data_IF_322273961561
#
_entry.id   IF_322273961561
#
_cell.length_a   1.000
_cell.length_b   1.000
_cell.length_c   1.000
_cell.angle_alpha   90.00
_cell.angle_beta   90.00
_cell.angle_gamma   90.00
#
_symmetry.space_group_name_H-M   'P 1'
#
loop_
_entity.id
_entity.type
_entity.pdbx_description
1 polymer ?
#
# COMPACT_ATOMS: atom_id res chain seq x y z
N UNK A 1 4.73 -12.15 -14.62
CA UNK A 1 4.88 -11.54 -13.42
C UNK A 1 4.53 -10.16 -12.99
N UNK A 2 5.45 -8.97 -13.56
CA UNK A 2 5.54 -7.75 -13.25
C UNK A 2 4.31 -7.27 -14.06
N UNK A 3 4.42 -7.76 -15.39
CA UNK A 3 3.09 -7.60 -16.77
C UNK A 3 1.70 -8.18 -15.60
N UNK A 4 1.48 -8.70 -15.24
CA UNK A 4 0.31 -9.25 -14.51
C UNK A 4 0.15 -8.40 -13.43
N UNK A 5 1.16 -7.99 -12.78
CA UNK A 5 0.61 -7.08 -11.77
C UNK A 5 -0.15 -5.45 -11.66
N UNK A 6 0.57 -4.89 -12.95
CA UNK A 6 0.56 -3.76 -13.54
C UNK A 6 -0.89 -3.90 -14.10
N UNK A 7 -1.24 -4.97 -14.79
CA UNK A 7 -2.29 -5.24 -15.27
C UNK A 7 -3.71 -5.60 -14.24
N UNK A 8 -3.75 -6.17 -13.33
CA UNK A 8 -4.31 -6.12 -12.17
C UNK A 8 -4.42 -4.82 -11.24
N UNK A 9 -3.42 -4.65 -10.75
CA UNK A 9 -3.63 -2.69 -10.45
C UNK A 9 -4.47 -1.58 -11.77
N UNK A 10 -4.16 -1.74 -12.71
CA UNK A 10 -5.20 -1.50 -13.60
C UNK A 10 -6.66 -1.56 -13.30
N UNK A 11 -7.08 -2.49 -13.24
CA UNK A 11 -8.43 -2.94 -12.68
C UNK A 11 -8.84 -2.98 -11.33
N UNK A 12 -8.14 -2.48 -10.23
CA UNK A 12 -8.25 -1.81 -9.19
C UNK A 12 -9.18 -0.88 -9.27
N UNK A 13 -9.98 -0.53 -8.51
CA UNK A 13 -11.03 0.36 -7.98
C UNK A 13 -9.88 1.40 -7.30
N UNK A 14 -10.31 2.59 -7.08
CA UNK A 14 -9.89 3.58 -6.32
C UNK A 14 -9.78 3.01 -4.76
N UNK A 15 -10.95 2.45 -4.39
CA UNK A 15 -11.23 2.20 -3.32
C UNK A 15 -9.71 0.95 -2.84
N UNK A 16 -10.05 -0.03 -3.47
CA UNK A 16 -8.94 -1.02 -4.07
C UNK A 16 -7.26 -0.14 -4.04
N UNK A 17 -7.28 0.64 -4.77
CA UNK A 17 -5.98 1.66 -4.79
C UNK A 17 -5.43 2.20 -4.02
N UNK A 18 -6.43 2.38 -2.94
CA UNK A 18 -5.61 2.87 -1.52
C UNK A 18 -5.82 1.77 -1.00
N UNK A 19 -5.94 0.72 -0.38
CA UNK A 19 -6.58 -0.07 0.52
C UNK A 19 -4.64 -0.74 -0.04
N UNK A 20 -4.72 -0.74 -1.36
CA UNK A 20 -3.62 -1.32 -1.71
C UNK A 20 -1.90 -0.17 -1.75
N UNK A 21 -2.00 1.21 -1.18
CA UNK A 21 -1.10 1.84 -1.20
C UNK A 21 -0.67 1.82 0.19
N UNK A 22 -1.56 1.50 1.26
CA UNK A 22 -1.94 1.11 2.74
C UNK A 22 -1.26 0.19 2.78
N UNK A 23 -1.31 -1.12 1.83
CA UNK A 23 -1.02 -2.11 2.11
C UNK A 23 0.86 -2.43 2.13
N UNK A 24 1.02 -1.49 1.38
CA UNK A 24 2.75 -1.13 0.77
C UNK A 24 3.53 -0.06 1.53
N UNK A 25 2.77 0.85 1.68
CA UNK A 25 3.95 1.99 2.04
C UNK A 25 3.29 2.17 3.88
N UNK A 26 1.97 1.94 4.10
CA UNK A 26 1.32 1.88 5.59
C UNK A 26 0.80 2.97 5.45
N UNK A 27 0.47 4.05 4.04
CA UNK A 27 -0.10 5.37 3.77
C UNK A 27 -1.26 5.35 3.28
N UNK A 28 -2.25 6.11 3.57
CA UNK A 28 -3.80 6.27 2.93
C UNK A 28 -3.10 6.88 1.86
N UNK A 29 -2.38 7.85 1.46
CA UNK A 29 -2.30 8.94 1.19
C UNK A 29 -0.70 9.06 0.24
N UNK A 30 -0.76 9.80 -0.97
CA UNK A 30 1.04 9.75 -1.88
C UNK A 30 1.11 11.32 -1.48
N UNK A 31 2.28 11.46 -1.00
CA UNK A 31 2.59 13.31 -0.71
C UNK A 31 2.40 13.55 -1.71
N UNK A 32 2.55 15.18 -1.29
CA UNK A 32 1.65 16.11 -2.12
C UNK A 32 2.49 16.63 -3.30
N UNK A 33 4.21 16.05 -2.79
CA UNK A 33 5.03 16.65 -4.17
C UNK A 33 5.83 15.05 -4.57
N UNK A 34 5.94 15.33 -5.41
CA UNK A 34 6.69 13.67 -5.98
C UNK A 34 8.28 13.89 -5.46
N UNK A 35 8.25 14.95 -5.24
CA UNK A 35 9.85 14.97 -4.72
C UNK A 35 10.45 14.90 -3.36
N UNK A 36 8.92 14.50 -2.62
CA UNK A 36 9.18 14.08 -0.93
C UNK A 36 8.70 12.49 -1.00
N UNK A 37 8.32 11.92 -2.21
CA UNK A 37 9.17 10.41 -2.56
C UNK A 37 10.57 9.96 -2.19
N UNK A 38 10.59 9.85 -1.04
CA UNK A 38 12.30 9.25 -0.84
C UNK A 38 12.46 8.00 -1.15
N UNK A 39 11.76 7.43 -1.61
CA UNK A 39 11.94 5.75 -1.59
C UNK A 39 11.04 5.28 -2.50
N UNK A 40 11.64 4.55 -3.84
CA UNK A 40 11.01 3.93 -4.85
C UNK A 40 10.79 3.07 -4.55
N UNK A 41 9.03 2.41 -4.75
CA UNK A 41 8.41 1.11 -4.69
C UNK A 41 9.10 -0.39 -5.35
N UNK A 42 9.46 -1.29 -4.97
CA UNK A 42 10.23 -2.07 -5.11
C UNK A 42 9.21 -3.58 -5.08
N UNK A 43 9.03 -4.18 -5.92
CA UNK A 43 8.71 -5.44 -6.51
C UNK A 43 9.67 -6.88 -6.60
N UNK A 44 9.33 -7.66 -5.26
CA UNK A 44 10.49 -8.27 -4.87
C UNK A 44 10.27 -9.72 -5.38
N UNK A 45 10.59 -10.38 -6.60
CA UNK A 45 9.82 -12.40 -6.46
C UNK A 45 10.48 -12.58 -5.34
N UNK A 46 9.60 -13.40 -4.56
CA UNK A 46 10.20 -14.66 -3.01
C UNK A 46 9.83 -16.17 -3.95
N UNK A 47 10.81 -16.82 -3.21
CA UNK A 47 10.53 -18.35 -3.11
C UNK A 47 10.15 -18.62 -1.89
N UNK A 48 8.62 -18.95 -2.59
CA UNK A 48 7.43 -19.31 -1.25
C UNK A 48 6.54 -20.12 -1.96
N UNK A 49 5.74 -20.87 -1.47
CA UNK A 49 4.55 -21.73 -1.88
C UNK A 49 3.94 -20.93 -3.24
N UNK A 50 3.79 -21.39 -4.32
CA UNK A 50 2.85 -20.99 -5.67
C UNK A 50 1.51 -20.64 -5.05
N UNK A 51 1.12 -19.40 -5.43
CA UNK A 51 -0.18 -18.98 -5.14
C UNK A 51 -0.57 -18.36 -3.45
N UNK A 52 0.49 -18.64 -2.76
CA UNK A 52 0.64 -17.91 -1.47
C UNK A 52 0.29 -16.16 -1.61
N UNK A 53 -0.29 -15.98 -0.38
CA UNK A 53 -0.57 -14.72 -0.43
C UNK A 53 0.82 -13.61 -0.34
N UNK A 54 1.02 -12.55 -1.36
CA UNK A 54 1.70 -11.30 -1.20
C UNK A 54 1.77 -10.82 0.12
N UNK A 55 3.31 -10.82 0.02
CA UNK A 55 3.92 -9.73 1.39
C UNK A 55 4.29 -8.09 1.54
N UNK A 56 4.53 -7.36 2.27
CA UNK A 56 5.03 -6.04 2.47
C UNK A 56 5.50 -5.50 3.39
N UNK A 57 6.76 -4.94 2.73
CA UNK A 57 7.25 -4.13 3.89
C UNK A 57 7.36 -2.81 3.69
N UNK A 58 6.56 -2.32 4.61
CA UNK A 58 5.75 -1.06 4.31
C UNK A 58 7.20 -0.12 4.96
N UNK A 59 8.28 -0.29 5.31
CA UNK A 59 9.63 0.59 5.54
C UNK A 59 9.93 0.52 4.58
N UNK A 60 10.57 0.06 3.77
CA UNK A 60 10.93 -0.03 2.37
C UNK A 60 10.40 -0.17 0.86
N UNK A 61 9.04 0.37 1.35
CA UNK A 61 7.88 0.25 -0.43
C UNK A 61 8.33 -0.90 -1.06
N UNK A 62 7.92 -2.18 -0.20
CA UNK A 62 8.53 -3.19 -0.94
C UNK A 62 7.31 -4.14 -0.92
N UNK A 63 6.77 -3.99 -2.33
CA UNK A 63 5.63 -5.51 -2.11
C UNK A 63 6.86 -7.14 -2.37
N UNK A 64 6.41 -7.86 -1.80
CA UNK A 64 6.97 -9.60 -2.05
C UNK A 64 5.84 -10.17 -2.70
N UNK A 65 6.05 -10.77 -4.01
CA UNK A 65 5.34 -11.45 -4.62
C UNK A 65 5.90 -13.07 -4.66
N UNK A 66 5.17 -13.74 -4.48
CA UNK A 66 5.31 -15.73 -4.50
C UNK A 66 4.99 -15.78 -6.08
N UNK A 67 5.55 -17.23 -6.62
CA UNK A 67 4.92 -17.89 -8.19
C UNK A 67 3.89 -17.88 -7.85
N UNK A 68 2.93 -17.08 -8.95
CA UNK A 68 1.47 -17.13 -9.34
C UNK A 68 1.24 -17.89 -10.75
N UNK A 69 0.27 -19.14 -10.12
CA UNK A 69 -0.09 -19.97 -11.90
C UNK A 69 -0.88 -19.44 -12.76
N UNK A 70 -1.34 -18.28 -12.48
CA UNK A 70 -2.30 -17.58 -13.46
C UNK A 70 -2.42 -15.84 -13.00
N UNK A 71 -2.83 -14.76 -13.80
CA UNK A 71 -2.80 -14.01 -13.66
C UNK A 71 -4.44 -13.64 -12.70
N UNK A 72 -5.20 -14.47 -12.76
CA UNK A 72 -6.48 -14.54 -12.01
C UNK A 72 -6.12 -15.01 -10.73
N UNK A 73 -5.15 -15.74 -10.56
CA UNK A 73 -4.84 -16.17 -8.73
C UNK A 73 -4.23 -14.94 -8.27
N UNK A 74 -3.02 -14.29 -8.98
CA UNK A 74 -2.59 -12.88 -8.46
C UNK A 74 -3.26 -11.85 -8.31
N UNK A 75 -4.60 -11.79 -8.75
CA UNK A 75 -5.62 -10.44 -8.65
C UNK A 75 -6.21 -10.96 -7.28
N UNK A 76 -6.77 -12.62 -7.37
CA UNK A 76 -7.40 -12.85 -6.29
C UNK A 76 -6.36 -12.65 -4.70
N UNK A 77 -5.51 -13.10 -4.97
CA UNK A 77 -4.48 -12.67 -3.57
C UNK A 77 -3.98 -11.58 -3.36
N UNK A 78 -3.88 -10.16 -4.42
CA UNK A 78 -4.04 -9.18 -4.16
C UNK A 78 -5.19 -8.42 -3.22
N UNK A 79 -6.04 -8.82 -3.91
CA UNK A 79 -7.80 -8.18 -3.20
C UNK A 79 -7.85 -9.20 -2.06
N UNK A 80 -7.60 -10.28 -2.27
CA UNK A 80 -7.40 -10.92 -0.47
C UNK A 80 -6.41 -10.22 0.57
N UNK A 81 -5.40 -9.96 0.48
CA UNK A 81 -4.44 -9.46 0.65
C UNK A 81 -4.95 -7.97 1.58
N UNK A 82 -5.04 -6.93 0.29
CA UNK A 82 -4.93 -5.49 1.12
C UNK A 82 -6.60 -5.65 1.12
N UNK A 83 -7.32 -6.41 1.40
CA UNK A 83 -8.64 -6.78 2.22
C UNK A 83 -8.82 -6.70 3.63
N UNK A 84 -7.78 -7.86 3.70
CA UNK A 84 -7.86 -8.28 5.25
C UNK A 84 -6.65 -7.76 5.81
N UNK A 85 -5.46 -6.99 5.52
CA UNK A 85 -4.40 -6.45 5.91
C UNK A 85 -4.85 -5.53 6.11
N UNK A 86 -5.70 -4.86 7.63
CA UNK A 86 -6.12 -3.89 8.40
C UNK A 86 -5.31 -2.65 9.14
N UNK A 87 -4.21 -3.17 9.45
CA UNK A 87 -2.90 -2.64 10.49
C UNK A 87 -1.75 -2.57 10.39
N UNK A 88 -1.99 -1.65 9.45
CA UNK A 88 -0.79 -1.11 9.82
C UNK A 88 -0.85 0.80 10.45
N UNK A 89 -1.00 1.23 11.67
CA UNK A 89 -1.20 2.17 12.55
C UNK A 89 -0.09 3.36 12.41
N UNK A 90 0.07 3.54 10.60
CA UNK A 90 1.14 4.81 11.04
C UNK A 90 0.21 5.93 10.01
N UNK A 91 -1.27 5.84 9.41
CA UNK A 91 -2.39 6.60 9.20
C UNK A 91 -2.72 7.37 10.66
N UNK A 92 -3.65 6.60 11.38
CA UNK A 92 -4.17 6.98 12.66
C UNK A 92 -3.31 8.32 13.25
N UNK A 93 -1.85 7.89 13.33
CA UNK A 93 -0.59 9.02 14.09
C UNK A 93 -0.79 10.23 13.11
N UNK A 94 -0.60 10.05 11.70
CA UNK A 94 -0.85 11.34 11.32
C UNK A 94 -1.90 12.10 10.96
N UNK A 95 -3.60 11.31 11.35
CA UNK A 95 -4.29 12.05 11.10
C UNK A 95 -4.34 13.16 12.68
N UNK A 96 -4.03 12.20 13.95
CA UNK A 96 -4.21 13.08 15.09
C UNK A 96 -3.60 14.29 15.12
N UNK A 97 -1.95 13.99 14.28
CA UNK A 97 -1.08 15.16 14.69
C UNK A 97 -1.99 16.39 13.52
N UNK A 98 -2.51 16.06 12.26
CA UNK A 98 -3.42 17.21 11.85
C UNK A 98 -4.28 17.79 12.66
N UNK A 99 -5.10 17.25 13.62
CA UNK A 99 -6.48 18.07 14.59
C UNK A 99 -5.66 18.41 14.97
N UNK A 100 -4.14 18.08 15.78
CA UNK A 100 -3.61 19.02 17.11
C UNK A 100 -3.01 20.04 16.52
N UNK A 101 -2.74 20.16 15.06
CA UNK A 101 -2.42 21.52 14.72
C UNK A 101 -3.38 22.35 14.11
N UNK A 102 -4.64 22.16 13.93
CA UNK A 102 -6.02 22.74 13.43
C UNK A 102 -6.20 23.46 15.02
N UNK A 103 -6.40 22.83 15.91
CA UNK A 103 -6.29 23.77 17.42
C UNK A 103 -5.70 24.66 18.09
N UNK A 104 -4.70 24.63 17.46
CA UNK A 104 -3.45 25.66 17.97
C UNK A 104 -3.77 27.03 17.59
N UNK A 105 -4.36 27.53 16.74
CA UNK A 105 -4.46 29.01 15.62
C UNK A 105 -5.82 29.81 16.03
N UNK A 106 -6.30 29.35 17.58
CA UNK A 106 -7.43 30.79 17.20
C UNK A 106 -7.33 31.32 18.96
N UNK A 107 -6.48 31.87 19.44
CA UNK A 107 -6.82 32.77 20.11
C UNK A 107 -4.96 33.82 20.28
N UNK A 108 -4.91 34.46 19.51
CA UNK A 108 -4.24 36.03 20.26
C UNK A 108 -4.30 37.00 19.32
N UNK A 109 -5.22 38.07 19.16
CA UNK A 109 -5.34 39.31 19.16
C UNK A 109 -6.50 40.43 19.73
#
# INVERSE_FOLDING_TARGET
MVQWFWHTLGEFSNEERVLFMRFVSGRSRLPANTADISQRFQIMKVDRPYDSLPTSQTCFFQLRLPPYSSQLVMAERLRYAINNCRSIDMDNYMLSRNVDNAEGSDTDY
#
